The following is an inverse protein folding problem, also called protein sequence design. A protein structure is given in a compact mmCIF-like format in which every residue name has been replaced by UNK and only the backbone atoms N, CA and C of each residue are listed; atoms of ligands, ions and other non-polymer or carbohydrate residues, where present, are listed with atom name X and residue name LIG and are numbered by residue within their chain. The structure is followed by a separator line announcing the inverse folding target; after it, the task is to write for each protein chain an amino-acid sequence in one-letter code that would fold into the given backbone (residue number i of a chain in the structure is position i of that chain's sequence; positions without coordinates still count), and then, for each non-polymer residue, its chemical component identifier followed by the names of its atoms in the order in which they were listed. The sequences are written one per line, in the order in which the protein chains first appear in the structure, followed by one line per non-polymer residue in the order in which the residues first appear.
data_IF_227974056370
#
_entry.id   IF_227974056370
#
_cell.length_a   1.000
_cell.length_b   1.000
_cell.length_c   1.000
_cell.angle_alpha   90.00
_cell.angle_beta   90.00
_cell.angle_gamma   90.00
#
_symmetry.space_group_name_H-M   'P 1'
#
loop_
_entity.id
_entity.type
_entity.pdbx_description
1 polymer ?
#
# COMPACT_ATOMS: atom_id res chain seq x y z
N UNK A 1 12.85 -8.88 -21.30
CA UNK A 1 12.27 -7.28 -21.30
C UNK A 1 13.31 -6.01 -21.23
N UNK A 2 13.30 -5.26 -22.61
CA UNK A 2 13.82 -4.65 -21.87
C UNK A 2 14.48 -3.62 -20.84
N UNK A 3 15.41 -3.55 -20.22
CA UNK A 3 15.48 -2.54 -19.31
C UNK A 3 14.92 -0.77 -19.49
N UNK A 4 14.75 -0.50 -20.00
CA UNK A 4 14.45 0.78 -19.82
C UNK A 4 12.66 0.24 -19.27
N UNK A 5 12.37 0.02 -19.67
CA UNK A 5 10.68 -0.97 -18.89
C UNK A 5 10.38 -1.22 -17.89
N UNK A 6 11.53 -1.21 -17.17
CA UNK A 6 11.56 -2.00 -15.98
C UNK A 6 11.28 -0.82 -14.87
N UNK A 7 11.90 0.33 -15.35
CA UNK A 7 11.70 1.43 -14.55
C UNK A 7 10.53 1.94 -14.79
N UNK A 8 9.70 1.40 -15.69
CA UNK A 8 7.82 1.89 -15.75
C UNK A 8 6.99 0.96 -15.23
N UNK A 9 7.39 0.13 -14.83
CA UNK A 9 6.38 -0.36 -13.68
C UNK A 9 5.84 0.14 -12.64
N UNK A 10 4.53 1.08 -12.79
CA UNK A 10 4.09 1.80 -11.84
C UNK A 10 3.08 1.13 -11.31
N UNK A 11 2.96 0.42 -10.08
CA UNK A 11 2.05 -0.07 -9.09
C UNK A 11 1.57 1.01 -7.96
N UNK A 12 0.07 1.02 -8.32
CA UNK A 12 -0.68 1.52 -7.35
C UNK A 12 -1.45 0.50 -6.53
N UNK A 13 -0.84 0.81 -4.93
CA UNK A 13 -1.19 -0.18 -3.73
C UNK A 13 -2.08 0.92 -3.27
N UNK A 14 -3.22 0.14 -3.13
CA UNK A 14 -4.37 1.13 -2.08
C UNK A 14 -4.47 0.49 -0.64
N UNK A 15 -4.57 0.82 0.34
CA UNK A 15 -4.21 0.42 1.63
C UNK A 15 -5.72 1.25 2.15
N UNK A 16 -6.62 0.06 2.66
CA UNK A 16 -7.57 0.69 3.64
C UNK A 16 -8.55 0.16 4.63
N UNK A 17 -8.97 0.34 5.96
CA UNK A 17 -9.72 -0.47 6.79
C UNK A 17 -10.53 -1.20 6.39
N UNK A 18 -10.88 -2.40 6.66
CA UNK A 18 -11.84 -3.36 5.80
C UNK A 18 -13.67 -3.33 7.06
N UNK A 19 -13.43 -1.86 7.87
CA UNK A 19 -14.24 -1.80 9.12
C UNK A 19 -15.19 -2.36 8.76
N UNK A 20 -16.14 -3.33 9.59
CA UNK A 20 -17.76 -3.16 9.17
C UNK A 20 -18.49 -2.26 10.01
N UNK A 21 -18.42 -1.44 9.92
CA UNK A 21 -19.24 -0.67 10.35
C UNK A 21 -18.49 1.52 11.02
N UNK A 22 -17.84 1.47 10.94
CA UNK A 22 -17.04 2.65 10.16
C UNK A 22 -16.99 3.38 8.81
N UNK A 23 -17.56 4.46 8.68
CA UNK A 23 -17.43 4.56 6.81
C UNK A 23 -16.57 3.75 5.82
N UNK A 24 -16.91 3.00 5.49
CA UNK A 24 -16.09 2.24 3.81
C UNK A 24 -15.02 2.83 3.59
N UNK A 25 -14.84 3.61 4.05
CA UNK A 25 -13.84 4.28 3.23
C UNK A 25 -12.46 5.21 4.19
N UNK A 26 -12.56 4.71 5.05
CA UNK A 26 -11.29 5.36 5.93
C UNK A 26 -9.99 4.57 5.44
N UNK A 27 -9.20 6.09 4.69
CA UNK A 27 -7.94 5.61 4.62
C UNK A 27 -6.63 6.15 5.16
N UNK A 28 -7.00 6.90 6.26
CA UNK A 28 -6.36 7.60 7.30
C UNK A 28 -6.39 7.17 8.63
N UNK A 29 -5.31 7.04 9.26
CA UNK A 29 -5.44 6.51 11.26
C UNK A 29 -4.70 7.53 11.83
N UNK A 30 -5.77 8.33 12.43
CA UNK A 30 -5.41 9.94 13.05
C UNK A 30 -4.43 11.10 12.18
N UNK A 31 -5.48 10.83 11.24
CA UNK A 31 -4.91 11.74 9.96
C UNK A 31 -4.02 11.32 9.16
N UNK A 32 -2.85 10.53 9.98
CA UNK A 32 -2.18 9.96 9.05
C UNK A 32 -2.42 9.11 7.98
N UNK A 33 -2.42 9.27 6.47
CA UNK A 33 -2.89 8.36 5.37
C UNK A 33 -2.05 7.09 6.10
N UNK A 34 -3.21 5.92 5.37
CA UNK A 34 -2.62 4.83 5.32
C UNK A 34 -1.41 3.93 4.30
N UNK A 35 -1.18 4.87 2.92
CA UNK A 35 -0.51 4.78 2.30
C UNK A 35 1.13 5.02 2.38
N UNK A 36 0.82 5.73 3.96
CA UNK A 36 2.15 5.97 4.49
C UNK A 36 2.96 5.05 5.13
N UNK A 37 2.14 3.96 5.08
CA UNK A 37 3.00 2.74 6.24
C UNK A 37 3.47 1.79 5.05
N UNK A 38 3.25 2.19 3.85
CA UNK A 38 3.58 0.89 2.55
C UNK A 38 4.91 1.52 2.24
N UNK A 39 5.71 0.49 2.17
CA UNK A 39 6.96 0.92 1.72
C UNK A 39 7.09 -0.27 0.52
N UNK A 40 7.15 0.86 -1.44
CA UNK A 40 7.36 -0.49 -2.49
C UNK A 40 8.65 -0.55 -2.73
N UNK A 41 9.07 -1.46 -3.24
CA UNK A 41 10.71 -1.65 -3.42
C UNK A 41 10.70 -2.63 -4.78
N UNK A 42 11.39 -2.34 -5.82
CA UNK A 42 11.54 -2.67 -7.12
C UNK A 42 12.72 -3.12 -7.49
N UNK A 43 12.99 -4.60 -7.66
CA UNK A 43 14.29 -4.89 -7.86
C UNK A 43 14.30 -6.32 -9.17
N UNK A 44 14.94 -5.78 -10.19
CA UNK A 44 14.90 -6.52 -11.44
C UNK A 44 13.63 -6.56 -11.81
N UNK A 45 12.80 -7.86 -11.71
CA UNK A 45 11.42 -8.42 -12.22
C UNK A 45 10.40 -8.65 -10.37
N UNK A 46 10.78 -8.34 -9.46
CA UNK A 46 10.01 -8.42 -8.29
C UNK A 46 10.01 -7.12 -7.70
N UNK A 47 8.45 -6.93 -7.38
CA UNK A 47 8.16 -5.75 -6.62
C UNK A 47 7.63 -6.37 -5.09
N UNK A 48 8.23 -5.62 -4.24
CA UNK A 48 8.16 -6.15 -2.92
C UNK A 48 7.58 -4.58 -1.84
N UNK A 49 6.38 -5.36 -1.71
CA UNK A 49 5.72 -4.16 -0.21
C UNK A 49 5.58 -4.85 0.98
N UNK A 50 6.88 -3.50 1.79
CA UNK A 50 6.46 -4.24 3.31
C UNK A 50 5.62 -2.99 3.80
N UNK A 51 4.64 -3.56 4.63
CA UNK A 51 3.44 -2.93 4.97
C UNK A 51 3.51 -2.78 6.40
N UNK A 52 4.02 -1.81 7.00
CA UNK A 52 3.75 -1.83 8.74
C UNK A 52 2.87 -0.56 8.94
N UNK A 53 1.55 -1.84 9.51
CA UNK A 53 0.63 -1.03 10.47
C UNK A 53 0.56 -0.21 11.27
N UNK A 54 -0.28 0.88 11.79
CA UNK A 54 -0.32 1.79 12.79
C UNK A 54 -1.55 0.75 13.94
N UNK A 55 -2.00 0.05 13.60
CA UNK A 55 -2.54 -0.75 14.43
C UNK A 55 -3.14 -2.67 14.07
N UNK A 56 -3.26 -3.35 14.75
CA UNK A 56 -3.97 -4.50 14.78
C UNK A 56 -5.70 -4.40 14.14
N UNK A 57 -6.19 -5.31 12.82
CA UNK A 57 -6.63 -5.14 12.14
C UNK A 57 -7.34 -5.90 10.86
N UNK A 58 -8.17 -5.39 10.29
CA UNK A 58 -8.78 -5.98 9.15
C UNK A 58 -8.29 -4.79 7.94
N UNK A 59 -7.71 -5.23 7.17
CA UNK A 59 -7.47 -4.51 5.87
C UNK A 59 -7.65 -4.91 4.29
N UNK A 60 -8.08 -4.13 3.41
CA UNK A 60 -7.93 -3.90 1.97
C UNK A 60 -7.35 -2.98 1.27
#
# INVERSE_FOLDING_TARGET
MPDSLKQRLAFHFHLRFSNIGQTEDSNDFQGIKLERYVLHTIQDDLVSFNIHLPQEGDYF
#
